data_IF_335061320682
#
_entry.id   IF_335061320682
#
_cell.length_a   1.000
_cell.length_b   1.000
_cell.length_c   1.000
_cell.angle_alpha   90.00
_cell.angle_beta   90.00
_cell.angle_gamma   90.00
#
_symmetry.space_group_name_H-M   'P 1'
#
loop_
_entity.id
_entity.type
_entity.pdbx_description
1 polymer ?
#
# COMPACT_ATOMS: atom_id res chain seq x y z
N UNK A 1 50.52 56.67 -11.00
CA UNK A 1 51.12 55.48 -10.96
C UNK A 1 50.04 54.46 -11.46
N UNK A 2 49.58 53.73 -12.51
CA UNK A 2 50.66 52.53 -13.24
C UNK A 2 49.74 51.22 -13.05
N UNK A 3 49.04 50.80 -13.51
CA UNK A 3 49.43 50.28 -15.02
C UNK A 3 48.82 48.55 -14.73
N UNK A 4 48.20 47.67 -15.51
CA UNK A 4 48.07 47.58 -16.58
C UNK A 4 48.47 45.42 -16.38
N UNK A 5 48.21 44.85 -16.79
CA UNK A 5 47.41 44.18 -18.20
C UNK A 5 46.58 43.25 -18.06
N UNK A 6 45.69 42.84 -18.56
CA UNK A 6 45.38 41.55 -19.49
C UNK A 6 45.39 39.89 -18.96
N UNK A 7 44.58 39.04 -19.27
CA UNK A 7 44.14 38.18 -20.42
C UNK A 7 42.83 37.52 -20.59
N UNK A 8 41.92 37.25 -20.68
CA UNK A 8 41.13 36.70 -22.07
C UNK A 8 41.46 35.03 -21.55
N UNK A 9 40.34 34.36 -21.69
CA UNK A 9 39.06 33.94 -23.43
C UNK A 9 38.05 32.96 -22.24
N UNK A 10 36.65 33.33 -22.77
CA UNK A 10 36.17 32.21 -23.61
C UNK A 10 35.52 31.22 -22.52
N UNK A 11 33.89 30.60 -22.73
CA UNK A 11 32.96 31.03 -23.76
C UNK A 11 31.97 30.62 -23.07
N UNK A 12 30.31 30.93 -23.76
CA UNK A 12 29.27 30.71 -24.02
C UNK A 12 28.45 30.43 -23.06
N UNK A 13 27.18 31.63 -23.21
CA UNK A 13 26.18 31.65 -22.35
C UNK A 13 25.27 30.33 -23.11
N UNK A 14 24.27 29.53 -21.95
CA UNK A 14 22.90 29.28 -22.37
C UNK A 14 21.96 29.38 -21.38
N UNK A 15 20.76 30.04 -21.35
CA UNK A 15 19.82 30.70 -20.73
C UNK A 15 18.76 29.16 -20.75
N UNK A 16 18.98 28.93 -19.24
CA UNK A 16 18.28 27.47 -18.99
C UNK A 16 16.59 28.47 -18.35
N UNK A 17 16.00 28.78 -19.24
CA UNK A 17 14.18 28.69 -18.90
C UNK A 17 14.18 27.95 -17.00
N UNK A 18 13.52 28.18 -16.34
CA UNK A 18 13.27 27.87 -15.13
C UNK A 18 11.94 27.07 -15.22
N UNK A 19 12.76 25.22 -14.42
CA UNK A 19 11.42 24.58 -14.29
C UNK A 19 10.24 25.19 -14.16
N UNK A 20 9.17 24.47 -14.62
CA UNK A 20 7.42 24.99 -14.06
C UNK A 20 7.70 24.62 -12.81
N UNK A 21 6.95 25.04 -12.29
CA UNK A 21 7.09 24.83 -10.67
C UNK A 21 5.69 23.91 -10.90
N UNK A 22 5.95 23.17 -9.71
CA UNK A 22 4.18 22.03 -9.42
C UNK A 22 3.65 22.75 -9.34
N UNK A 23 2.14 22.68 -9.81
CA UNK A 23 1.42 23.17 -9.31
C UNK A 23 0.55 22.22 -8.65
N UNK A 24 0.07 21.67 -7.17
CA UNK A 24 -0.48 21.12 -6.31
C UNK A 24 -2.35 20.80 -6.52
N UNK A 25 -2.07 19.65 -7.52
CA UNK A 25 -3.58 19.92 -7.61
C UNK A 25 -4.74 19.67 -6.54
N UNK A 26 -5.97 20.57 -6.57
CA UNK A 26 -6.80 20.72 -5.53
C UNK A 26 -8.08 19.99 -5.40
N UNK A 27 -7.63 18.50 -5.84
CA UNK A 27 -8.84 17.33 -5.78
C UNK A 27 -8.35 16.24 -4.50
N UNK A 28 -9.46 15.98 -3.88
CA UNK A 28 -9.01 14.58 -2.48
C UNK A 28 -9.13 13.30 -3.42
N UNK A 29 -8.23 12.31 -2.46
CA UNK A 29 -8.03 11.27 -3.62
C UNK A 29 -9.08 10.37 -3.27
N UNK A 30 -9.32 9.12 -4.11
CA UNK A 30 -10.48 8.60 -4.31
C UNK A 30 -10.49 7.43 -3.53
N UNK A 31 -11.72 8.43 -2.36
CA UNK A 31 -12.39 7.51 -1.80
C UNK A 31 -13.39 6.01 -2.36
N UNK A 32 -13.46 4.69 -1.70
CA UNK A 32 -13.85 3.71 -2.01
C UNK A 32 -15.28 3.80 -2.62
N UNK A 33 -15.45 4.18 -3.66
CA UNK A 33 -16.87 4.03 -4.17
C UNK A 33 -16.88 2.64 -5.32
N UNK A 34 -16.80 1.49 -4.49
CA UNK A 34 -17.64 0.71 -4.95
C UNK A 34 -19.01 0.14 -4.29
N UNK A 35 -20.49 1.53 -5.01
CA UNK A 35 -21.14 1.18 -4.67
C UNK A 35 -22.07 1.47 -6.20
N UNK A 36 -21.92 0.21 -6.77
CA UNK A 36 -22.79 -0.04 -8.15
C UNK A 36 -22.64 -1.40 -8.47
N UNK A 37 -23.74 -1.91 -7.43
CA UNK A 37 -23.60 -3.56 -7.81
C UNK A 37 -24.78 -3.57 -8.63
N UNK A 38 -25.16 -3.03 -9.64
CA UNK A 38 -25.67 -3.26 -10.91
C UNK A 38 -25.33 -3.04 -12.04
N UNK A 39 -24.17 -4.04 -12.13
CA UNK A 39 -23.26 -4.49 -13.51
C UNK A 39 -23.44 -5.71 -14.44
N UNK A 40 -24.40 -6.69 -12.78
CA UNK A 40 -24.62 -8.21 -13.13
C UNK A 40 -25.97 -8.56 -12.82
N UNK A 41 -27.00 -7.90 -13.77
CA UNK A 41 -28.60 -8.02 -13.80
C UNK A 41 -29.21 -7.51 -14.95
N UNK A 42 -29.60 -7.78 -16.27
CA UNK A 42 -30.98 -7.96 -16.70
C UNK A 42 -31.20 -6.50 -17.08
N UNK A 43 -31.35 -6.70 -18.95
CA UNK A 43 -32.26 -5.36 -19.34
C UNK A 43 -31.43 -4.64 -20.53
N UNK A 44 -31.84 -4.41 -21.96
CA UNK A 44 -32.56 -4.96 -22.69
C UNK A 44 -32.39 -4.87 -23.89
N UNK A 45 -31.85 -5.88 -24.73
CA UNK A 45 -31.95 -6.03 -26.09
C UNK A 45 -32.87 -6.03 -26.71
N UNK A 46 -34.24 -5.23 -27.42
CA UNK A 46 -34.44 -5.02 -28.57
C UNK A 46 -34.89 -3.90 -28.41
N UNK A 47 -34.17 -3.58 -29.24
CA UNK A 47 -34.38 -2.31 -30.48
C UNK A 47 -33.66 -1.83 -32.13
N UNK A 48 -33.35 -3.04 -32.86
CA UNK A 48 -32.88 -2.78 -34.08
C UNK A 48 -33.93 -3.67 -35.01
N UNK A 49 -34.87 -4.15 -35.14
CA UNK A 49 -35.09 -4.49 -35.98
C UNK A 49 -35.37 -3.54 -37.08
N UNK A 50 -34.50 -3.29 -37.96
CA UNK A 50 -35.17 -2.84 -39.41
C UNK A 50 -33.74 -2.95 -40.50
N UNK A 51 -33.14 -3.60 -41.06
CA UNK A 51 -32.84 -4.13 -41.99
C UNK A 51 -32.67 -4.89 -42.86
N UNK A 52 -33.92 -4.86 -43.83
CA UNK A 52 -34.02 -5.63 -44.91
C UNK A 52 -33.48 -6.81 -45.77
N UNK A 53 -33.70 -7.92 -45.51
CA UNK A 53 -33.49 -8.98 -46.43
C UNK A 53 -32.36 -8.59 -47.96
N UNK A 54 -31.65 -9.66 -47.59
CA UNK A 54 -30.94 -10.07 -48.85
C UNK A 54 -29.74 -11.16 -48.75
N UNK A 55 -31.02 -12.05 -49.39
CA UNK A 55 -30.07 -13.77 -49.69
C UNK A 55 -29.17 -13.43 -51.00
N UNK A 56 -27.94 -14.22 -51.25
CA UNK A 56 -27.19 -14.34 -52.51
C UNK A 56 -26.07 -15.23 -51.98
N UNK A 57 -26.28 -16.28 -52.07
CA UNK A 57 -24.88 -17.29 -52.49
C UNK A 57 -25.01 -16.85 -53.81
N UNK A 58 -23.69 -17.73 -54.02
CA UNK A 58 -22.98 -17.41 -55.81
C UNK A 58 -22.13 -16.15 -56.13
N UNK A 59 -20.75 -16.06 -56.21
CA UNK A 59 -20.53 -16.37 -56.81
C UNK A 59 -18.70 -16.05 -56.95
N UNK A 60 -17.99 -17.22 -56.61
CA UNK A 60 -16.58 -17.61 -57.29
C UNK A 60 -16.50 -16.89 -58.15
N UNK A 61 -14.87 -16.41 -58.50
CA UNK A 61 -14.04 -15.90 -58.94
C UNK A 61 -14.02 -14.56 -59.87
N UNK A 62 -12.22 -14.48 -59.79
CA UNK A 62 -11.81 -13.13 -60.39
C UNK A 62 -11.92 -11.96 -59.35
N UNK A 63 -10.62 -11.58 -58.57
CA UNK A 63 -9.63 -10.38 -58.96
C UNK A 63 -8.68 -11.08 -57.89
N UNK A 64 -7.54 -11.34 -58.65
CA UNK A 64 -5.84 -11.04 -58.42
C UNK A 64 -5.97 -9.40 -58.56
N UNK A 65 -6.29 -8.85 -57.53
CA UNK A 65 -6.10 -7.31 -57.91
C UNK A 65 -6.38 -6.72 -56.50
N UNK A 66 -6.29 -7.43 -55.41
CA UNK A 66 -5.64 -6.80 -54.07
C UNK A 66 -4.59 -6.85 -53.40
N UNK A 67 -3.61 -7.69 -54.37
CA UNK A 67 -2.32 -7.57 -53.08
C UNK A 67 -1.16 -6.36 -53.49
N UNK A 68 -2.10 -5.40 -52.37
CA UNK A 68 -1.25 -4.15 -52.14
C UNK A 68 0.35 -4.17 -51.72
N UNK A 69 0.78 -4.20 -52.23
CA UNK A 69 2.57 -3.90 -52.04
C UNK A 69 2.98 -4.01 -50.27
N UNK A 70 3.76 -4.34 -50.09
CA UNK A 70 4.33 -4.88 -48.34
C UNK A 70 4.32 -3.26 -48.26
N UNK A 71 3.05 -2.69 -48.06
CA UNK A 71 2.83 -1.19 -47.21
C UNK A 71 3.79 -1.08 -45.94
N UNK A 72 4.85 -0.61 -46.16
CA UNK A 72 5.75 -0.24 -44.84
C UNK A 72 5.31 0.41 -43.79
N UNK A 73 4.11 0.44 -43.24
CA UNK A 73 3.54 1.25 -42.41
C UNK A 73 4.37 1.14 -40.99
N UNK A 74 5.27 1.54 -40.89
CA UNK A 74 5.96 2.39 -39.76
C UNK A 74 4.97 3.47 -40.10
N UNK A 75 3.98 3.58 -40.19
CA UNK A 75 3.15 4.88 -39.72
C UNK A 75 4.02 5.00 -38.36
N UNK A 76 4.92 6.00 -38.08
CA UNK A 76 5.66 6.64 -36.56
C UNK A 76 4.80 6.80 -35.70
N UNK A 77 4.18 5.84 -35.27
CA UNK A 77 2.94 5.88 -34.34
C UNK A 77 2.72 7.33 -33.58
N UNK A 78 2.51 8.49 -33.74
CA UNK A 78 2.98 9.39 -32.57
C UNK A 78 2.54 9.84 -31.32
N UNK A 79 3.08 9.18 -30.22
CA UNK A 79 3.04 9.34 -28.94
C UNK A 79 3.32 10.25 -28.27
N UNK A 80 3.32 11.68 -28.79
CA UNK A 80 3.51 12.74 -27.91
C UNK A 80 2.26 13.07 -27.25
N UNK A 81 1.36 12.90 -27.47
CA UNK A 81 0.16 13.40 -26.71
C UNK A 81 0.02 12.49 -25.19
N UNK A 82 0.42 10.72 -25.12
CA UNK A 82 0.54 10.18 -23.92
C UNK A 82 2.08 10.40 -23.36
N UNK A 83 3.29 10.56 -24.35
CA UNK A 83 4.76 10.47 -23.28
C UNK A 83 4.99 11.40 -22.91
N UNK A 84 4.37 12.65 -22.91
CA UNK A 84 3.92 14.13 -22.58
C UNK A 84 4.18 14.39 -21.34
N UNK A 85 3.39 13.09 -20.34
CA UNK A 85 2.96 13.17 -19.13
C UNK A 85 4.10 12.39 -18.27
N UNK A 86 5.08 11.74 -18.96
CA UNK A 86 6.12 11.01 -18.65
C UNK A 86 5.70 9.95 -17.89
N UNK A 87 4.64 8.94 -17.92
CA UNK A 87 3.46 8.16 -16.54
C UNK A 87 4.93 6.90 -16.73
N UNK A 88 5.75 6.23 -17.72
CA UNK A 88 6.48 5.54 -17.81
C UNK A 88 7.53 6.22 -17.83
N UNK A 89 8.97 5.60 -17.44
CA UNK A 89 10.22 5.73 -17.26
C UNK A 89 11.01 4.77 -17.29
N UNK A 90 12.28 5.04 -18.19
CA UNK A 90 13.57 3.84 -17.77
C UNK A 90 14.30 4.21 -17.24
N UNK A 91 14.31 3.40 -15.88
CA UNK A 91 15.33 4.08 -14.96
C UNK A 91 16.84 3.35 -14.75
N UNK A 92 17.54 3.30 -15.50
CA UNK A 92 18.48 2.19 -15.51
C UNK A 92 18.25 1.07 -15.28
N UNK A 93 19.72 0.62 -14.17
CA UNK A 93 19.58 -0.89 -13.98
C UNK A 93 19.56 -1.35 -12.19
N UNK A 94 18.88 -2.22 -11.86
CA UNK A 94 18.43 -2.44 -10.45
C UNK A 94 19.72 -3.55 -10.02
N UNK A 95 20.33 -3.68 -9.12
CA UNK A 95 21.46 -4.14 -8.20
C UNK A 95 21.90 -5.60 -9.28
N UNK A 96 20.89 -6.40 -9.64
CA UNK A 96 21.50 -7.47 -10.27
C UNK A 96 21.68 -6.95 -11.76
N UNK A 97 21.56 -5.78 -11.82
CA UNK A 97 22.27 -5.16 -13.63
C UNK A 97 21.04 -5.41 -14.64
N UNK A 98 19.95 -5.44 -14.32
CA UNK A 98 18.50 -5.97 -15.03
C UNK A 98 18.06 -4.32 -15.39
N UNK A 99 17.48 -4.04 -16.49
CA UNK A 99 17.05 -2.86 -16.50
C UNK A 99 15.52 -2.75 -15.93
N UNK A 100 15.45 -1.76 -15.54
CA UNK A 100 14.45 -1.37 -14.55
C UNK A 100 13.14 -0.28 -15.76
N UNK A 101 12.02 -0.46 -15.57
CA UNK A 101 11.22 0.05 -16.09
C UNK A 101 10.07 0.38 -15.24
N UNK A 102 9.82 2.33 -14.96
CA UNK A 102 9.11 2.56 -13.72
C UNK A 102 7.66 3.40 -14.10
N UNK A 103 7.01 2.83 -13.28
CA UNK A 103 5.03 3.38 -13.69
C UNK A 103 5.10 4.21 -12.58
N UNK A 104 4.96 5.80 -13.30
CA UNK A 104 4.48 6.65 -12.12
C UNK A 104 2.97 6.97 -11.76
N UNK A 105 2.17 6.48 -11.19
CA UNK A 105 0.41 6.27 -11.28
C UNK A 105 0.10 8.20 -11.13
N UNK A 106 0.59 8.87 -10.23
CA UNK A 106 0.23 9.87 -10.09
C UNK A 106 -0.01 10.81 -10.93
N UNK A 107 1.00 10.49 -12.31
CA UNK A 107 1.12 11.34 -13.54
C UNK A 107 0.39 11.27 -14.49
N UNK A 108 -0.50 10.25 -14.56
CA UNK A 108 -1.55 9.82 -15.23
C UNK A 108 -2.82 10.54 -14.74
N UNK A 109 -3.01 11.36 -15.97
CA UNK A 109 -4.11 12.48 -16.21
C UNK A 109 -5.45 11.64 -15.99
N UNK A 110 -6.64 12.97 -16.49
CA UNK A 110 -7.73 12.51 -16.51
C UNK A 110 -8.51 11.49 -17.26
N UNK A 111 -8.92 10.42 -16.80
CA UNK A 111 -9.58 9.12 -18.31
C UNK A 111 -10.34 9.93 -18.89
N UNK A 112 -10.92 11.01 -18.67
CA UNK A 112 -12.00 12.03 -20.11
C UNK A 112 -10.65 12.12 -21.08
N UNK A 113 -9.59 12.95 -20.58
CA UNK A 113 -8.67 13.42 -21.47
C UNK A 113 -7.54 12.42 -22.22
N UNK A 114 -7.12 11.28 -21.01
CA UNK A 114 -6.63 10.44 -21.26
C UNK A 114 -6.50 8.73 -22.54
N UNK A 115 -6.11 9.10 -23.38
CA UNK A 115 -5.96 8.24 -24.01
C UNK A 115 -5.24 6.82 -24.10
N UNK A 116 -6.20 5.90 -23.45
CA UNK A 116 -5.77 4.83 -22.61
C UNK A 116 -5.31 3.78 -24.16
N UNK A 117 -6.01 3.43 -24.30
CA UNK A 117 -5.56 2.64 -26.07
C UNK A 117 -4.27 3.62 -26.61
N UNK A 118 -4.54 4.47 -27.00
CA UNK A 118 -3.03 4.41 -27.23
C UNK A 118 -1.59 4.70 -26.09
N UNK A 119 -2.37 4.97 -24.96
CA UNK A 119 -1.15 4.47 -24.05
C UNK A 119 -0.96 3.40 -23.45
N UNK A 120 -1.61 2.43 -24.22
CA UNK A 120 -1.05 0.69 -24.14
C UNK A 120 -0.85 0.93 -25.37
N UNK A 121 -0.51 0.96 -26.51
CA UNK A 121 0.36 0.86 -27.53
C UNK A 121 1.98 1.38 -26.95
N UNK A 122 1.72 3.11 -26.78
CA UNK A 122 3.11 3.20 -25.98
C UNK A 122 3.57 2.52 -25.32
N UNK A 123 2.97 1.57 -24.32
CA UNK A 123 3.50 1.39 -23.34
C UNK A 123 3.87 -0.02 -24.03
N UNK A 124 3.63 -0.66 -24.89
CA UNK A 124 4.06 -1.94 -25.55
C UNK A 124 5.12 -1.62 -26.39
N UNK A 125 5.40 -0.62 -27.06
CA UNK A 125 6.35 0.10 -27.70
C UNK A 125 7.58 -0.06 -26.75
N UNK A 126 7.83 0.79 -25.68
CA UNK A 126 8.48 1.12 -24.44
C UNK A 126 9.62 -0.23 -23.68
N UNK A 127 7.97 -1.23 -23.27
CA UNK A 127 8.75 -2.48 -23.08
C UNK A 127 9.39 -3.58 -24.27
N UNK A 128 8.93 -3.06 -25.50
CA UNK A 128 9.89 -4.03 -26.65
C UNK A 128 11.29 -3.77 -26.57
N UNK A 129 11.62 -2.65 -26.37
CA UNK A 129 12.90 -1.90 -26.51
C UNK A 129 13.74 -3.26 -25.23
N UNK A 130 13.32 -3.82 -24.52
CA UNK A 130 13.64 -4.79 -22.91
C UNK A 130 13.21 -6.24 -23.35
N UNK A 131 12.16 -6.58 -24.21
CA UNK A 131 11.22 -7.57 -23.77
C UNK A 131 11.99 -8.73 -24.09
N UNK A 132 13.11 -8.31 -24.71
CA UNK A 132 14.17 -10.05 -24.95
C UNK A 132 14.99 -10.02 -23.73
N UNK A 133 15.20 -9.13 -23.01
CA UNK A 133 16.42 -9.49 -21.65
C UNK A 133 15.08 -9.99 -20.74
N UNK A 134 16.27 -9.98 -19.53
CA UNK A 134 15.87 -10.16 -18.08
C UNK A 134 15.40 -8.67 -17.42
N UNK A 135 14.48 -7.91 -17.45
CA UNK A 135 13.95 -6.87 -16.37
C UNK A 135 13.06 -6.96 -15.43
N UNK A 136 12.76 -5.90 -14.45
CA UNK A 136 12.21 -5.45 -13.72
C UNK A 136 10.61 -4.40 -13.74
N UNK A 137 9.99 -4.31 -13.15
CA UNK A 137 9.17 -3.53 -13.73
C UNK A 137 8.98 -2.63 -11.89
N UNK A 138 8.30 -1.41 -11.77
CA UNK A 138 8.40 -0.79 -10.49
C UNK A 138 6.78 0.16 -10.68
N UNK A 139 5.94 -0.38 -9.98
CA UNK A 139 4.62 0.60 -10.15
C UNK A 139 4.78 1.40 -9.10
N UNK A 140 4.88 2.39 -8.68
CA UNK A 140 4.49 3.60 -7.99
C UNK A 140 3.07 3.82 -8.04
N UNK A 141 1.97 3.52 -6.94
CA UNK A 141 1.04 3.31 -6.84
C UNK A 141 -0.06 4.82 -6.59
N UNK A 142 0.44 5.11 -5.90
CA UNK A 142 0.68 7.11 -5.31
C UNK A 142 -0.02 7.70 -5.86
N UNK A 143 -1.13 8.51 -5.86
CA UNK A 143 -1.60 9.36 -7.05
C UNK A 143 -2.86 8.98 -7.84
N UNK A 144 -3.16 7.64 -7.66
CA UNK A 144 -4.45 7.30 -8.29
C UNK A 144 -5.99 8.15 -7.44
N UNK A 145 -6.85 8.97 -8.15
CA UNK A 145 -7.64 9.36 -8.38
C UNK A 145 -8.85 8.98 -8.63
N UNK A 146 -10.02 9.06 -8.57
CA UNK A 146 -11.18 8.58 -9.34
C UNK A 146 -11.39 8.82 -10.63
N UNK A 147 -10.77 10.08 -10.89
CA UNK A 147 -10.66 10.67 -12.34
C UNK A 147 -9.41 10.05 -13.29
N UNK A 148 -8.50 9.76 -12.19
CA UNK A 148 -7.36 9.50 -13.26
C UNK A 148 -7.27 7.93 -13.09
N UNK A 149 -7.82 7.24 -12.61
CA UNK A 149 -7.74 5.44 -12.64
C UNK A 149 -7.82 4.61 -14.08
N UNK A 150 -7.12 4.56 -14.78
CA UNK A 150 -7.65 3.09 -15.42
C UNK A 150 -8.32 2.20 -15.59
N UNK A 151 -9.48 2.24 -16.07
CA UNK A 151 -11.09 1.25 -15.74
C UNK A 151 -10.60 -0.22 -15.80
N UNK A 152 -11.17 -1.25 -14.65
CA UNK A 152 -10.70 -1.99 -14.80
C UNK A 152 -10.70 -3.31 -16.04
N UNK A 153 -11.60 -3.05 -17.30
CA UNK A 153 -11.30 -3.68 -18.37
C UNK A 153 -10.00 -3.28 -19.22
N UNK A 154 -9.59 -1.97 -19.25
CA UNK A 154 -8.76 -1.85 -19.82
C UNK A 154 -7.05 -2.55 -19.12
N UNK A 155 -7.35 -2.67 -17.87
CA UNK A 155 -6.10 -3.82 -17.06
C UNK A 155 -6.18 -4.94 -17.93
N UNK A 156 -7.48 -5.55 -17.47
CA UNK A 156 -7.13 -6.79 -18.48
C UNK A 156 -6.96 -6.97 -19.77
N UNK A 157 -7.50 -5.83 -20.57
CA UNK A 157 -7.10 -5.92 -21.86
C UNK A 157 -5.35 -5.42 -22.00
N UNK A 158 -4.84 -4.60 -21.07
CA UNK A 158 -3.42 -4.54 -21.05
C UNK A 158 -3.16 -5.75 -20.67
N UNK A 159 -3.27 -6.41 -19.75
CA UNK A 159 -2.53 -7.42 -19.49
C UNK A 159 -2.58 -8.81 -20.50
N UNK A 160 -3.30 -8.75 -21.39
CA UNK A 160 -4.28 -9.62 -22.50
C UNK A 160 -2.94 -9.46 -23.88
N UNK A 161 -2.68 -8.09 -24.03
CA UNK A 161 -2.21 -7.33 -24.90
C UNK A 161 -0.58 -7.85 -24.82
N UNK A 162 -0.08 -7.55 -23.68
CA UNK A 162 1.47 -8.03 -23.54
C UNK A 162 1.32 -9.37 -23.62
N UNK A 163 2.25 -9.70 -25.04
CA UNK A 163 2.53 -10.97 -25.34
C UNK A 163 3.50 -12.11 -24.14
N UNK A 164 3.57 -13.25 -24.41
CA UNK A 164 4.31 -14.27 -23.66
C UNK A 164 5.60 -14.01 -23.58
N UNK A 165 6.29 -13.21 -24.51
CA UNK A 165 7.61 -12.49 -23.95
C UNK A 165 7.82 -11.70 -22.79
N UNK A 166 7.15 -10.30 -23.12
CA UNK A 166 6.85 -9.52 -22.01
C UNK A 166 6.81 -10.36 -20.53
N UNK A 167 5.66 -11.49 -20.77
CA UNK A 167 5.69 -12.33 -19.18
C UNK A 167 6.45 -13.12 -18.57
N UNK A 168 7.09 -13.63 -19.69
CA UNK A 168 8.42 -14.30 -19.42
C UNK A 168 9.74 -13.73 -18.51
N UNK A 169 10.22 -12.79 -19.08
CA UNK A 169 11.44 -12.22 -18.94
C UNK A 169 11.56 -11.13 -17.76
N UNK A 170 10.19 -10.89 -17.78
CA UNK A 170 9.89 -10.09 -16.39
C UNK A 170 9.86 -10.70 -15.20
N UNK A 171 11.36 -9.94 -14.27
CA UNK A 171 11.43 -11.05 -13.22
C UNK A 171 10.57 -10.90 -12.12
N UNK A 172 11.21 -9.27 -11.58
CA UNK A 172 9.97 -8.89 -10.41
C UNK A 172 9.16 -7.65 -10.89
N UNK A 173 7.87 -7.47 -10.30
CA UNK A 173 7.14 -6.45 -10.97
C UNK A 173 6.96 -5.89 -9.04
N UNK A 174 7.45 -4.69 -8.72
CA UNK A 174 7.31 -4.19 -7.42
C UNK A 174 6.34 -2.94 -7.35
N UNK A 175 5.40 -2.84 -6.56
CA UNK A 175 4.13 -2.60 -6.09
C UNK A 175 5.18 -1.50 -4.90
N UNK A 176 5.01 -0.68 -5.30
CA UNK A 176 5.22 0.53 -4.48
C UNK A 176 4.33 1.29 -3.97
N UNK A 177 3.45 1.37 -2.23
CA UNK A 177 2.64 1.62 -1.89
C UNK A 177 0.93 1.36 -2.47
N UNK A 178 1.35 -0.15 -2.10
CA UNK A 178 -0.41 -0.49 -2.39
C UNK A 178 -1.49 -0.01 -1.37
N UNK A 179 -2.48 0.22 -2.01
CA UNK A 179 -3.83 0.44 -1.54
C UNK A 179 -4.66 -0.80 -0.84
N UNK A 180 -5.60 -0.99 -0.06
CA UNK A 180 -6.61 -1.81 0.30
C UNK A 180 -7.46 -2.21 -1.65
N UNK A 181 -7.60 -1.21 -1.86
CA UNK A 181 -8.38 -1.36 -3.34
C UNK A 181 -7.59 -2.19 -4.18
N UNK A 182 -5.80 -2.15 -4.30
CA UNK A 182 -5.72 -2.97 -5.10
C UNK A 182 -5.06 -4.34 -4.90
N UNK A 183 -5.25 -4.39 -3.67
CA UNK A 183 -5.11 -5.98 -3.46
C UNK A 183 -6.53 -6.78 -3.72
N UNK A 184 -7.67 -5.79 -3.44
CA UNK A 184 -9.11 -6.01 -4.15
C UNK A 184 -9.33 -6.24 -6.00
N UNK A 185 -8.02 -5.44 -6.76
CA UNK A 185 -8.18 -5.65 -7.78
C UNK A 185 -7.16 -7.15 -8.60
N UNK A 186 -6.24 -6.90 -7.36
CA UNK A 186 -5.65 -8.61 -7.61
C UNK A 186 -6.13 -9.72 -7.45
N UNK A 187 -7.51 -9.68 -6.54
CA UNK A 187 -8.36 -10.37 -6.25
C UNK A 187 -9.09 -10.98 -7.16
N UNK A 188 -9.56 -9.80 -8.12
CA UNK A 188 -10.84 -9.66 -9.05
C UNK A 188 -9.56 -10.62 -10.46
N UNK A 189 -8.92 -10.18 -10.73
CA UNK A 189 -7.45 -10.63 -12.01
C UNK A 189 -7.05 -11.94 -11.86
N UNK A 190 -7.03 -12.78 -10.28
CA UNK A 190 -6.53 -14.09 -9.87
C UNK A 190 -6.73 -14.76 -10.84
N UNK A 191 -8.06 -14.99 -11.78
CA UNK A 191 -8.63 -16.26 -12.44
C UNK A 191 -8.06 -16.15 -13.72
N UNK A 192 -7.14 -14.67 -14.31
CA UNK A 192 -6.52 -14.32 -15.67
C UNK A 192 -5.40 -14.34 -15.43
N UNK A 193 -4.59 -14.30 -14.52
CA UNK A 193 -3.10 -14.17 -14.17
C UNK A 193 -2.63 -15.71 -14.21
N UNK A 194 -1.42 -15.42 -14.56
CA UNK A 194 -0.76 -17.07 -14.14
C UNK A 194 -0.37 -17.17 -13.18
N UNK A 195 0.29 -18.14 -12.54
CA UNK A 195 0.41 -18.54 -11.04
C UNK A 195 2.07 -18.16 -11.16
N UNK A 196 2.52 -18.11 -12.37
CA UNK A 196 3.69 -17.94 -12.69
C UNK A 196 4.07 -16.50 -12.87
N UNK A 197 3.12 -15.83 -12.62
CA UNK A 197 3.29 -14.33 -13.12
C UNK A 197 2.89 -13.56 -12.10
N UNK A 198 1.64 -14.20 -11.00
CA UNK A 198 1.63 -13.68 -9.92
C UNK A 198 2.70 -14.01 -8.05
N UNK A 199 3.88 -14.99 -8.68
CA UNK A 199 4.79 -15.08 -8.29
C UNK A 199 6.02 -14.45 -8.32
N UNK A 200 6.00 -13.14 -9.30
CA UNK A 200 6.56 -11.86 -9.61
C UNK A 200 6.44 -10.82 -9.08
N UNK A 201 5.31 -10.64 -8.65
CA UNK A 201 4.47 -9.47 -8.17
C UNK A 201 5.26 -9.35 -6.75
N UNK A 202 5.81 -8.60 -6.41
CA UNK A 202 6.07 -8.40 -4.79
C UNK A 202 6.23 -6.75 -4.40
N UNK A 203 5.03 -6.41 -3.19
CA UNK A 203 4.66 -5.65 -2.76
C UNK A 203 6.35 -4.73 -1.88
N UNK A 204 6.12 -3.31 -2.02
CA UNK A 204 6.95 -2.42 -1.18
C UNK A 204 6.30 -1.44 -0.21
N UNK A 205 6.81 -1.64 0.68
CA UNK A 205 6.01 -0.40 1.42
C UNK A 205 6.76 -0.13 2.26
N UNK A 206 7.94 0.36 1.80
CA UNK A 206 9.05 1.59 2.66
C UNK A 206 10.17 1.66 1.88
N UNK A 207 10.82 2.65 1.95
CA UNK A 207 11.90 2.78 0.72
C UNK A 207 12.81 2.37 0.59
N UNK A 208 13.24 1.88 2.21
CA UNK A 208 14.60 1.07 2.36
C UNK A 208 14.35 0.31 1.45
N UNK A 209 13.50 -0.61 1.13
CA UNK A 209 13.08 -2.06 0.89
C UNK A 209 13.28 -1.75 -1.13
N UNK A 210 12.83 -0.58 -1.68
CA UNK A 210 12.93 0.30 -2.60
C UNK A 210 14.54 0.01 -3.13
N UNK A 211 15.49 0.65 -1.75
CA UNK A 211 17.33 1.05 -1.89
C UNK A 211 17.83 -0.39 -2.49
N UNK A 212 17.26 -1.88 -1.90
CA UNK A 212 17.17 -2.43 -1.83
C UNK A 212 17.54 -3.61 -3.16
N UNK A 213 16.42 -2.90 -4.04
CA UNK A 213 16.06 -3.21 -5.29
C UNK A 213 17.44 -2.38 -6.44
N UNK A 214 17.04 -0.92 -6.02
CA UNK A 214 17.42 -0.04 -7.40
C UNK A 214 18.01 1.05 -6.17
N UNK A 215 18.77 1.88 -7.13
CA UNK A 215 19.40 3.15 -6.85
C UNK A 215 18.07 4.31 -6.36
N UNK A 216 17.82 4.86 -5.67
CA UNK A 216 16.85 5.50 -5.08
C UNK A 216 16.95 6.96 -6.23
N UNK A 217 18.55 7.44 -5.85
CA UNK A 217 18.75 8.75 -6.90
C UNK A 217 18.50 8.62 -8.41
N UNK A 218 18.17 7.54 -8.89
CA UNK A 218 17.57 7.22 -10.60
C UNK A 218 16.41 7.40 -10.26
N UNK A 219 15.23 7.42 -9.38
CA UNK A 219 14.40 7.11 -9.09
C UNK A 219 13.43 8.92 -9.28
N UNK A 220 12.21 8.96 -10.01
CA UNK A 220 11.92 10.18 -9.26
C UNK A 220 10.67 10.02 -8.00
N UNK A 221 11.12 10.15 -7.24
CA UNK A 221 10.26 9.82 -5.77
C UNK A 221 9.19 11.24 -5.54
N UNK A 222 8.46 11.06 -5.94
CA UNK A 222 7.43 12.26 -5.16
C UNK A 222 8.01 12.12 -3.47
N UNK A 223 7.66 13.78 -3.04
CA UNK A 223 8.24 14.71 -1.63
C UNK A 223 6.87 13.47 -1.00
N UNK A 224 6.16 13.25 -1.23
CA UNK A 224 4.50 12.99 -0.81
C UNK A 224 5.03 10.95 -0.53
N UNK A 225 5.43 10.64 -1.30
CA UNK A 225 6.08 8.84 -1.22
C UNK A 225 7.21 9.05 -0.32
N UNK A 226 8.08 10.33 -0.96
CA UNK A 226 9.36 10.19 0.12
C UNK A 226 8.88 10.23 1.55
N UNK A 227 7.94 11.43 2.39
CA UNK A 227 7.62 11.68 3.35
C UNK A 227 7.06 10.29 4.09
N UNK A 228 5.71 10.07 3.22
CA UNK A 228 5.21 8.37 3.58
C UNK A 228 6.43 7.05 3.51
N UNK A 229 7.02 7.00 2.80
CA UNK A 229 8.66 6.19 2.79
C UNK A 229 9.89 6.75 3.65
N UNK A 230 10.20 7.60 3.96
CA UNK A 230 11.23 8.13 4.91
C UNK A 230 10.90 8.10 6.33
N UNK A 231 9.37 7.72 6.59
CA UNK A 231 9.20 7.76 7.94
C UNK A 231 9.43 6.18 8.22
N UNK A 232 10.51 5.60 8.65
CA UNK A 232 12.07 5.92 9.12
C UNK A 232 12.76 4.60 9.01
N UNK A 233 14.20 4.91 8.34
CA UNK A 233 14.67 4.19 8.02
C UNK A 233 15.75 4.04 9.48
N UNK A 234 14.96 4.17 10.55
CA UNK A 234 15.64 3.80 11.90
C UNK A 234 14.62 4.29 13.46
N UNK A 235 12.90 4.45 12.88
CA UNK A 235 11.75 3.80 13.91
C UNK A 235 12.00 2.76 13.99
N UNK A 236 11.90 2.33 15.24
CA UNK A 236 11.51 0.41 14.96
C UNK A 236 9.69 0.26 15.23
N UNK A 237 9.15 1.74 14.92
CA UNK A 237 7.79 1.34 15.28
C UNK A 237 6.69 2.41 14.25
N UNK A 238 5.56 1.88 13.77
CA UNK A 238 4.70 3.08 13.14
C UNK A 238 4.46 4.48 13.30
N UNK A 239 4.56 5.50 12.62
CA UNK A 239 4.43 6.89 13.20
C UNK A 239 2.93 7.15 13.85
N UNK A 240 1.68 6.20 12.79
CA UNK A 240 0.65 6.77 13.75
C UNK A 240 0.13 6.22 15.32
N UNK A 241 1.00 5.10 15.47
CA UNK A 241 0.96 3.97 16.13
C UNK A 241 1.93 5.21 17.74
N UNK A 242 2.87 5.69 17.57
CA UNK A 242 3.57 6.62 18.44
C UNK A 242 3.31 7.97 18.33
N UNK A 243 1.94 8.72 17.66
CA UNK A 243 1.86 10.06 17.78
C UNK A 243 0.76 9.58 18.69
N UNK A 244 -0.29 8.67 18.51
CA UNK A 244 -1.68 8.16 19.09
C UNK A 244 -0.86 8.23 20.23
N UNK A 245 0.28 7.28 21.20
CA UNK A 245 0.66 6.62 21.85
C UNK A 245 1.20 7.63 22.98
N UNK A 246 1.78 9.14 22.55
CA UNK A 246 2.09 10.06 23.14
C UNK A 246 1.21 10.81 23.44
N UNK A 247 0.16 10.63 22.45
CA UNK A 247 -1.21 11.80 22.64
C UNK A 247 -2.08 11.14 23.98
N UNK A 248 -1.96 9.80 24.00
CA UNK A 248 -2.87 8.69 24.96
C UNK A 248 -1.88 8.86 26.39
N UNK A 249 -0.67 9.03 26.24
CA UNK A 249 0.24 9.30 27.71
C UNK A 249 -0.28 10.45 28.46
N UNK A 250 0.06 11.79 27.39
CA UNK A 250 0.00 12.93 27.95
C UNK A 250 -1.78 13.53 28.54
N UNK A 251 -2.45 12.89 27.77
CA UNK A 251 -4.24 13.31 27.78
C UNK A 251 -4.80 11.65 28.24
N UNK A 252 -4.54 10.99 28.27
CA UNK A 252 -5.84 9.53 28.03
C UNK A 252 -5.39 8.63 29.64
N UNK A 253 -4.37 9.11 30.33
CA UNK A 253 -4.11 7.86 31.43
C UNK A 253 -5.16 7.61 32.21
N UNK A 254 -5.74 8.79 32.47
CA UNK A 254 -7.14 8.92 33.70
C UNK A 254 -8.52 9.30 33.23
N UNK A 255 -8.48 8.87 31.90
CA UNK A 255 -9.73 8.71 31.30
C UNK A 255 -10.83 8.08 31.78
N UNK A 256 -12.10 8.31 32.05
CA UNK A 256 -12.74 6.52 32.26
C UNK A 256 -13.37 5.70 31.56
N UNK A 257 -12.85 4.54 31.53
CA UNK A 257 -12.92 3.15 30.39
C UNK A 257 -12.43 3.96 28.69
N UNK A 258 -11.49 4.30 29.05
CA UNK A 258 -10.13 4.50 27.99
C UNK A 258 -10.08 2.63 27.18
N UNK A 259 -9.76 3.15 25.95
CA UNK A 259 -9.68 1.99 25.16
C UNK A 259 -11.37 0.91 25.37
N UNK A 260 -11.87 1.05 26.38
CA UNK A 260 -13.38 0.55 26.48
C UNK A 260 -14.92 1.19 25.37
N UNK A 261 -14.67 2.75 25.95
CA UNK A 261 -15.46 3.04 25.15
C UNK A 261 -15.52 3.57 23.31
N UNK A 262 -16.87 3.33 22.49
CA UNK A 262 -16.90 3.33 21.27
C UNK A 262 -17.08 5.09 21.14
N UNK A 263 -16.72 5.15 19.40
CA UNK A 263 -16.38 6.16 18.97
C UNK A 263 -17.33 6.11 17.84
N UNK A 264 -17.80 7.34 17.16
CA UNK A 264 -18.34 7.12 15.46
C UNK A 264 -17.56 6.51 14.69
N UNK A 265 -18.57 5.44 13.79
CA UNK A 265 -17.56 4.88 12.70
C UNK A 265 -17.30 5.46 11.56
N UNK A 266 -17.75 6.72 11.40
CA UNK A 266 -18.11 8.22 10.36
C UNK A 266 -16.53 8.73 11.10
N UNK A 267 -16.14 8.81 12.22
CA UNK A 267 -15.46 9.75 12.78
C UNK A 267 -14.01 8.79 12.46
N UNK A 268 -14.12 7.62 13.11
CA UNK A 268 -13.28 6.23 12.91
C UNK A 268 -12.73 6.54 11.69
N UNK A 269 -13.60 6.42 10.80
CA UNK A 269 -13.28 6.38 8.91
C UNK A 269 -12.18 7.43 8.59
N UNK A 270 -12.87 8.77 9.36
CA UNK A 270 -12.59 10.07 8.57
C UNK A 270 -11.08 10.29 8.90
N UNK A 271 -10.61 10.09 9.97
CA UNK A 271 -9.25 10.23 10.79
C UNK A 271 -8.53 8.84 10.25
N UNK A 272 -8.89 7.87 10.24
CA UNK A 272 -8.05 6.82 8.87
C UNK A 272 -7.91 7.27 7.90
N UNK A 273 -8.47 7.93 7.67
CA UNK A 273 -8.34 8.28 5.35
C UNK A 273 -7.25 9.43 5.95
N UNK A 274 -7.72 10.52 6.92
CA UNK A 274 -6.10 11.42 7.12
C UNK A 274 -4.73 11.15 7.29
N UNK A 275 -4.86 10.21 8.18
CA UNK A 275 -3.60 9.49 8.48
C UNK A 275 -3.03 8.39 7.87
N UNK A 276 -3.88 7.70 6.66
CA UNK A 276 -3.66 7.10 5.20
C UNK A 276 -2.81 7.89 3.98
N UNK A 277 -3.28 9.12 4.25
CA UNK A 277 -3.02 9.66 3.01
C UNK A 277 -1.95 11.16 3.50
N UNK A 278 -1.35 10.67 4.78
CA UNK A 278 -0.15 11.19 5.72
C UNK A 278 -0.73 13.14 5.51
N UNK A 279 -1.92 13.00 6.10
CA UNK A 279 -2.61 14.80 6.11
C UNK A 279 -1.98 15.07 7.96
N UNK A 280 -1.80 16.23 7.45
CA UNK A 280 -1.23 16.65 9.61
C UNK A 280 -2.64 16.36 10.36
N UNK A 281 -1.95 15.73 11.25
CA UNK A 281 -3.30 15.17 12.46
C UNK A 281 -2.63 16.06 13.59
N UNK A 282 -3.80 16.47 14.11
CA UNK A 282 -3.25 17.46 15.62
C UNK A 282 -4.73 17.10 15.82
N UNK A 283 -4.46 16.19 17.61
CA UNK A 283 -5.23 15.55 18.29
C UNK A 283 -5.76 16.66 19.50
N UNK A 284 -7.09 17.03 19.47
CA UNK A 284 -7.82 17.63 20.88
C UNK A 284 -7.82 16.85 22.05
N UNK A 285 -7.10 17.26 23.32
CA UNK A 285 -7.35 16.27 24.47
C UNK A 285 -8.82 16.51 24.92
N UNK A 286 -9.82 17.73 24.43
CA UNK A 286 -11.25 17.03 24.56
C UNK A 286 -12.16 16.55 23.67
N UNK A 287 -11.31 15.76 23.03
CA UNK A 287 -12.31 15.17 21.65
C UNK A 287 -11.86 13.87 21.29
N UNK A 288 -10.70 14.21 21.16
CA UNK A 288 -10.11 12.90 20.50
C UNK A 288 -9.32 11.97 21.18
N UNK A 289 -9.86 11.81 22.74
CA UNK A 289 -9.08 10.72 23.81
C UNK A 289 -9.87 9.11 23.08
N UNK A 290 -10.84 9.22 22.98
CA UNK A 290 -11.56 7.59 22.82
C UNK A 290 -11.21 7.43 21.82
N UNK A 291 -11.04 8.72 20.72
CA UNK A 291 -11.09 8.76 19.15
C UNK A 291 -9.75 7.74 19.34
N UNK A 292 -8.68 8.58 19.39
CA UNK A 292 -7.00 8.00 19.45
C UNK A 292 -6.91 6.86 19.93
N UNK A 293 -7.98 6.41 21.05
CA UNK A 293 -8.14 4.88 21.32
C UNK A 293 -8.53 3.83 20.20
N UNK A 294 -9.42 4.38 19.89
CA UNK A 294 -10.00 3.64 18.77
C UNK A 294 -9.20 3.15 17.42
N UNK A 295 -8.42 4.25 17.17
CA UNK A 295 -7.80 4.57 16.24
C UNK A 295 -6.62 2.90 16.44
N UNK A 296 -5.76 3.52 17.50
CA UNK A 296 -4.43 2.49 18.13
C UNK A 296 -5.58 0.86 17.84
N UNK A 297 -6.56 0.44 18.63
CA UNK A 297 -7.27 -0.82 18.52
C UNK A 297 -7.87 -1.19 16.69
N UNK A 298 -7.96 -0.13 16.15
CA UNK A 298 -8.26 -0.50 14.91
C UNK A 298 -6.43 -0.80 13.52
N UNK A 299 -5.88 0.22 13.79
CA UNK A 299 -4.59 0.27 13.75
C UNK A 299 -4.19 -1.67 13.65
N UNK A 300 -4.33 -2.14 14.94
CA UNK A 300 -3.68 -3.66 15.33
C UNK A 300 -4.66 -4.48 14.70
N UNK A 301 -6.02 -4.42 14.65
CA UNK A 301 -6.94 -5.26 14.04
C UNK A 301 -6.84 -5.63 12.41
N UNK A 302 -6.41 -4.01 11.55
CA UNK A 302 -6.32 -4.18 10.48
C UNK A 302 -4.99 -4.76 9.95
N UNK A 303 -4.19 -4.51 10.52
CA UNK A 303 -3.10 -5.82 10.04
C UNK A 303 -3.17 -6.79 8.71
N UNK A 304 -2.35 -7.05 8.06
CA UNK A 304 -2.24 -8.06 7.19
C UNK A 304 -2.16 -9.56 7.94
N UNK A 305 -1.54 -9.42 8.85
CA UNK A 305 -1.33 -10.27 9.46
C UNK A 305 -1.20 -9.90 11.35
N UNK A 306 -1.55 -10.69 12.25
CA UNK A 306 -2.11 -10.33 13.85
C UNK A 306 -0.89 -10.06 14.00
N UNK A 307 -0.25 -8.51 15.16
CA UNK A 307 1.22 -8.52 15.67
C UNK A 307 1.76 -9.61 16.27
N UNK A 308 1.16 -10.63 16.89
CA UNK A 308 1.24 -12.18 17.25
C UNK A 308 1.72 -12.90 15.91
N UNK A 309 1.61 -12.74 15.08
CA UNK A 309 1.74 -13.98 13.91
C UNK A 309 0.62 -14.89 14.14
N UNK A 310 0.43 -14.98 12.55
CA UNK A 310 -0.90 -16.51 12.06
C UNK A 310 0.80 -17.73 12.95
N UNK A 311 1.47 -17.83 13.08
CA UNK A 311 2.73 -19.05 13.71
C UNK A 311 2.71 -18.72 15.25
N UNK A 312 2.59 -18.00 15.85
CA UNK A 312 2.73 -18.33 17.29
C UNK A 312 1.29 -18.31 17.93
N UNK A 313 -0.37 -18.54 16.88
CA UNK A 313 -1.66 -18.68 17.20
C UNK A 313 -2.07 -19.72 17.87
N UNK A 314 -1.43 -20.86 17.42
CA UNK A 314 -1.26 -22.15 17.99
C UNK A 314 -1.22 -22.39 19.08
N UNK A 315 0.20 -21.63 19.76
CA UNK A 315 0.93 -21.79 20.39
C UNK A 315 0.24 -20.77 21.78
N UNK A 316 -0.77 -19.50 21.32
CA UNK A 316 -1.38 -19.00 22.30
C UNK A 316 -2.44 -19.83 22.80
N UNK A 317 -3.13 -20.46 22.11
CA UNK A 317 -4.23 -21.44 22.23
C UNK A 317 -3.44 -22.73 23.29
N UNK A 318 -2.28 -22.94 23.42
CA UNK A 318 -1.80 -24.04 24.38
C UNK A 318 -1.91 -23.53 25.73
N UNK A 319 -1.82 -22.08 26.13
CA UNK A 319 -1.73 -21.00 27.09
C UNK A 319 -2.80 -21.77 28.52
N UNK A 320 -3.82 -22.55 28.13
CA UNK A 320 -4.58 -23.03 29.03
C UNK A 320 -3.97 -23.69 30.46
N UNK A 321 -3.77 -24.72 29.18
CA UNK A 321 -2.66 -26.12 30.22
C UNK A 321 -1.75 -25.94 31.33
N UNK A 322 -1.04 -24.72 31.49
CA UNK A 322 0.09 -24.52 31.51
C UNK A 322 -0.37 -23.98 33.10
N UNK A 323 0.98 -24.32 33.73
CA UNK A 323 0.59 -24.09 35.33
C UNK A 323 1.14 -22.69 35.67
N UNK A 324 0.38 -21.53 36.46
CA UNK A 324 0.47 -20.35 36.83
C UNK A 324 2.28 -19.78 36.41
N UNK A 325 3.02 -20.93 37.17
CA UNK A 325 4.37 -20.35 37.29
C UNK A 325 4.64 -20.72 36.17
N UNK A 326 4.32 -21.36 34.93
CA UNK A 326 5.26 -21.96 33.56
C UNK A 326 4.29 -20.71 32.61
N UNK A 327 3.20 -20.03 32.71
CA UNK A 327 3.16 -19.24 31.93
C UNK A 327 3.55 -18.18 31.71
N UNK A 328 4.51 -17.61 32.72
CA UNK A 328 5.19 -16.30 32.27
C UNK A 328 6.34 -16.58 31.44
N UNK A 329 6.59 -17.67 31.75
CA UNK A 329 8.35 -18.51 30.80
C UNK A 329 7.80 -18.67 29.77
N UNK A 330 6.94 -19.46 29.60
CA UNK A 330 5.77 -19.50 27.90
C UNK A 330 5.66 -18.11 27.30
N UNK A 331 5.60 -17.33 28.07
CA UNK A 331 4.98 -16.18 27.28
C UNK A 331 5.88 -15.17 26.92
N UNK A 332 6.93 -14.91 27.70
CA UNK A 332 8.92 -14.59 27.25
C UNK A 332 8.81 -15.44 25.75
N UNK A 333 8.94 -16.91 26.22
CA UNK A 333 9.40 -17.66 25.16
C UNK A 333 8.91 -17.41 23.46
N UNK A 334 7.50 -17.08 23.27
CA UNK A 334 6.48 -17.18 22.46
C UNK A 334 6.89 -15.26 22.10
N UNK A 335 6.90 -14.56 22.62
CA UNK A 335 6.76 -13.23 22.20
C UNK A 335 8.70 -13.48 21.54
N UNK A 336 9.69 -13.51 22.26
CA UNK A 336 11.15 -13.57 21.68
C UNK A 336 10.88 -14.58 20.43
N UNK A 337 10.30 -15.39 19.90
CA UNK A 337 10.33 -16.00 19.01
C UNK A 337 9.66 -14.86 17.63
N UNK A 338 9.44 -13.96 18.10
CA UNK A 338 8.60 -13.08 17.06
C UNK A 338 9.59 -12.59 16.37
N UNK A 339 8.78 -11.87 14.88
CA UNK A 339 10.00 -11.00 14.00
C UNK A 339 10.12 -9.91 14.93
N UNK A 340 11.41 -9.55 14.51
CA UNK A 340 12.00 -8.02 15.73
C UNK A 340 11.09 -6.83 15.12
N UNK A 341 10.17 -7.00 14.14
CA UNK A 341 8.90 -5.33 13.79
C UNK A 341 8.00 -5.79 15.15
N UNK A 342 7.19 -7.32 14.77
CA UNK A 342 6.78 -6.99 15.36
C UNK A 342 6.47 -7.96 17.02
N UNK A 343 7.56 -8.00 17.60
CA UNK A 343 8.38 -7.61 18.72
C UNK A 343 8.34 -6.39 19.09
N UNK A 344 9.00 -5.13 18.69
CA UNK A 344 8.89 -3.99 18.85
C UNK A 344 8.13 -3.61 18.80
N UNK A 345 6.42 -3.80 18.33
CA UNK A 345 5.70 -3.01 18.41
C UNK A 345 4.99 -3.49 19.48
N UNK A 346 4.56 -4.86 19.69
CA UNK A 346 4.19 -5.20 20.76
C UNK A 346 4.73 -4.61 22.17
N UNK A 347 6.41 -5.18 22.42
CA UNK A 347 6.92 -4.45 23.46
C UNK A 347 6.22 -2.59 23.84
N UNK A 348 6.36 -1.74 22.72
CA UNK A 348 6.10 -0.91 23.15
C UNK A 348 4.20 -0.47 23.80
N UNK A 349 3.39 -1.37 22.94
CA UNK A 349 1.96 -0.98 23.16
C UNK A 349 2.08 -1.85 24.38
N UNK A 350 2.56 -3.13 24.43
CA UNK A 350 1.86 -3.85 26.30
C UNK A 350 2.61 -3.00 26.84
N UNK A 351 3.84 -2.46 26.91
CA UNK A 351 4.40 -1.61 28.22
C UNK A 351 3.22 -0.36 28.49
N UNK A 352 2.89 0.46 27.36
CA UNK A 352 2.09 1.36 27.83
C UNK A 352 0.23 0.81 27.86
N UNK A 353 0.37 -0.12 27.87
CA UNK A 353 -0.86 -0.72 28.48
C UNK A 353 -0.98 -1.46 30.06
N UNK A 354 0.20 -1.65 30.22
CA UNK A 354 0.47 -1.50 31.78
C UNK A 354 0.79 -0.23 32.27
N UNK A 355 0.88 0.91 31.81
CA UNK A 355 1.05 2.12 32.04
C UNK A 355 -0.41 2.59 32.38
N UNK A 356 -1.55 2.43 31.56
CA UNK A 356 -3.12 2.68 31.78
C UNK A 356 -3.64 1.83 32.78
N UNK A 357 -3.06 0.63 32.60
CA UNK A 357 -3.54 -0.39 33.68
C UNK A 357 -3.03 0.26 35.26
N UNK A 358 -1.86 1.02 35.28
CA UNK A 358 -1.13 0.93 36.66
C UNK A 358 -2.40 2.45 37.21
N UNK A 359 -3.24 3.08 36.29
CA UNK A 359 -4.17 4.03 36.84
C UNK A 359 -5.31 3.78 36.46
N UNK A 360 -5.08 2.05 36.88
CA UNK A 360 -7.04 1.73 36.61
C UNK A 360 -7.92 2.18 37.77
N UNK A 361 -7.48 2.80 39.28
CA UNK A 361 -8.03 3.20 40.41
C UNK A 361 -9.41 4.38 39.43
N UNK A 362 -8.41 5.40 38.69
CA UNK A 362 -9.30 6.43 38.04
C UNK A 362 -9.83 6.37 36.88
N UNK A 363 -9.15 5.47 36.18
CA UNK A 363 -9.27 5.42 34.77
C UNK A 363 -10.36 3.86 34.43
N UNK A 364 -10.54 3.17 35.04
CA UNK A 364 -11.38 2.19 35.46
C UNK A 364 -11.07 0.77 34.91
N UNK A 365 -9.66 0.68 34.06
CA UNK A 365 -9.32 -0.02 33.22
C UNK A 365 -8.11 -0.67 33.33
N UNK A 366 -8.00 -1.43 34.39
CA UNK A 366 -7.13 -2.16 34.86
C UNK A 366 -6.70 -3.57 33.69
N UNK A 367 -5.61 -4.59 34.07
CA UNK A 367 -4.76 -5.59 32.78
C UNK A 367 -5.83 -6.18 32.08
N UNK A 368 -6.88 -6.92 33.44
CA UNK A 368 -7.69 -8.02 32.81
C UNK A 368 -9.36 -6.93 31.82
N UNK A 369 -9.58 -5.91 32.25
CA UNK A 369 -10.53 -5.24 31.46
C UNK A 369 -9.51 -4.70 29.61
N UNK A 370 -8.29 -4.42 29.77
CA UNK A 370 -7.77 -4.30 28.77
C UNK A 370 -7.45 -5.03 28.01
N UNK A 371 -7.00 -6.44 28.50
CA UNK A 371 -7.07 -7.84 27.64
C UNK A 371 -8.05 -8.44 26.76
N UNK A 372 -9.51 -8.34 27.98
CA UNK A 372 -10.84 -8.34 26.58
C UNK A 372 -10.80 -7.39 25.31
N UNK A 373 -10.42 -6.48 26.22
CA UNK A 373 -10.02 -5.72 24.50
C UNK A 373 -8.75 -5.39 23.58
N UNK A 374 -7.52 -5.64 24.23
CA UNK A 374 -7.00 -6.37 23.44
C UNK A 374 -6.53 -7.14 22.71
N UNK A 375 -7.28 -8.72 23.37
CA UNK A 375 -6.57 -9.85 23.31
C UNK A 375 -7.37 -10.40 21.63
N UNK A 376 -8.13 -9.64 20.69
CA UNK A 376 -8.74 -10.48 19.66
C UNK A 376 -8.02 -9.20 18.49
N UNK A 377 -7.46 -8.04 18.79
CA UNK A 377 -6.74 -7.28 18.17
C UNK A 377 -5.09 -7.52 18.35
N UNK A 378 -4.27 -8.72 19.34
CA UNK A 378 -3.37 -8.74 19.26
C UNK A 378 -3.22 -10.32 18.44
N UNK A 379 -4.27 -11.18 18.26
CA UNK A 379 -4.07 -12.01 17.64
C UNK A 379 -5.30 -12.86 16.90
N UNK A 380 -5.34 -13.13 16.26
CA UNK A 380 -6.35 -13.94 15.38
C UNK A 380 -6.52 -14.81 14.16
N UNK A 381 -7.21 -16.19 14.02
CA UNK A 381 -6.54 -17.21 13.21
C UNK A 381 -6.75 -17.20 11.46
N UNK A 382 -6.99 -15.78 11.42
CA UNK A 382 -7.03 -15.53 9.87
C UNK A 382 -8.17 -15.40 9.31
N UNK A 383 -8.37 -16.44 8.23
CA UNK A 383 -10.30 -16.67 8.29
C UNK A 383 -11.55 -17.34 9.02
N UNK A 384 -10.66 -17.39 9.88
CA UNK A 384 -11.85 -18.74 11.10
C UNK A 384 -12.35 -18.09 11.81
N UNK A 385 -13.40 -18.45 11.79
CA UNK A 385 -14.06 -17.53 13.20
C UNK A 385 -13.73 -18.05 14.61
N UNK A 386 -13.38 -17.24 15.13
CA UNK A 386 -13.23 -17.31 17.30
C UNK A 386 -13.83 -17.72 17.61
N UNK A 387 -13.83 -19.12 18.29
CA UNK A 387 -14.82 -19.69 18.99
C UNK A 387 -14.69 -19.26 20.48
N UNK A 388 -15.87 -19.52 21.50
CA UNK A 388 -15.38 -18.40 22.77
C UNK A 388 -14.73 -19.13 23.46
N UNK A 389 -13.68 -20.08 23.57
CA UNK A 389 -13.15 -20.76 23.98
C UNK A 389 -11.88 -20.12 23.83
N UNK A 390 -11.56 -20.36 22.37
CA UNK A 390 -10.16 -19.40 22.34
C UNK A 390 -10.32 -18.37 22.24
N UNK A 391 -11.37 -17.08 21.77
CA UNK A 391 -11.60 -15.97 23.36
C UNK A 391 -10.71 -15.98 24.46
N UNK A 392 -11.39 -16.79 25.18
CA UNK A 392 -10.69 -16.80 26.71
C UNK A 392 -9.24 -17.62 26.78
N UNK A 393 -8.57 -17.76 25.57
CA UNK A 393 -7.55 -17.99 25.48
C UNK A 393 -6.06 -17.09 25.10
N UNK A 394 -6.51 -16.06 24.06
CA UNK A 394 -6.61 -15.03 23.96
C UNK A 394 -6.34 -13.73 25.02
N UNK A 395 -7.75 -13.68 25.76
CA UNK A 395 -7.74 -12.58 26.59
C UNK A 395 -6.80 -13.30 27.66
N UNK A 396 -6.94 -14.52 28.21
CA UNK A 396 -5.75 -14.91 28.97
C UNK A 396 -4.58 -14.76 28.79
N UNK A 397 -3.94 -14.92 27.83
CA UNK A 397 -2.70 -14.85 27.05
C UNK A 397 -2.00 -13.21 27.33
N UNK A 398 -3.00 -12.26 26.66
CA UNK A 398 -3.03 -11.04 26.42
C UNK A 398 -3.09 -9.89 28.28
N UNK A 399 -4.26 -10.81 29.02
CA UNK A 399 -3.66 -10.17 30.43
C UNK A 399 -2.66 -10.26 31.08
N UNK A 400 -1.54 -11.39 30.88
CA UNK A 400 -0.50 -12.28 31.23
C UNK A 400 0.52 -11.08 30.63
N UNK A 401 0.85 -10.69 29.06
CA UNK A 401 1.29 -9.83 28.93
C UNK A 401 1.31 -8.52 29.25
N UNK A 402 -0.12 -7.95 29.85
CA UNK A 402 -0.03 -6.86 30.39
C UNK A 402 0.38 -6.54 31.64
N UNK A 403 -0.53 -7.46 31.87
CA UNK A 403 0.31 -7.61 33.87
C UNK A 403 1.35 -7.86 34.34
N UNK A 404 2.26 -8.58 33.13
CA UNK A 404 3.69 -9.03 33.50
C UNK A 404 5.08 -7.88 32.78
N UNK A 405 4.10 -6.94 32.02
CA UNK A 405 4.97 -6.22 30.81
C UNK A 405 6.16 -6.18 30.80
N UNK A 406 7.04 -5.85 32.38
CA UNK A 406 7.81 -5.41 32.86
C UNK A 406 9.14 -6.63 32.86
N UNK A 407 8.69 -7.34 33.36
CA UNK A 407 9.08 -9.07 33.70
C UNK A 407 9.17 -9.41 31.80
N UNK A 408 8.56 -9.54 31.20
CA UNK A 408 8.18 -10.23 30.06
C UNK A 408 8.97 -9.75 28.95
N UNK A 409 9.39 -8.46 29.06
CA UNK A 409 10.04 -7.49 27.83
C UNK A 409 10.97 -7.42 28.54
N UNK A 410 12.13 -7.89 29.59
CA UNK A 410 13.12 -7.35 30.21
C UNK A 410 13.53 -6.12 30.14
N UNK A 411 12.19 -5.13 30.07
CA UNK A 411 12.64 -3.65 30.30
C UNK A 411 12.74 -2.90 31.51
N UNK A 412 13.87 -2.41 31.47
CA UNK A 412 14.11 -1.51 32.73
C UNK A 412 12.87 -0.65 33.27
N UNK A 413 12.32 -0.68 34.74
CA UNK A 413 11.38 0.23 35.49
C UNK A 413 11.80 1.73 35.23
N UNK A 414 13.06 2.24 34.67
CA UNK A 414 13.42 3.81 34.63
C UNK A 414 13.39 4.10 33.70
N UNK A 415 12.62 3.71 32.72
CA UNK A 415 12.09 4.40 31.11
C UNK A 415 10.36 5.12 31.69
N UNK A 416 10.17 4.99 32.33
CA UNK A 416 8.91 5.99 32.85
C UNK A 416 9.38 7.44 33.59
N UNK A 417 9.89 8.49 32.44
CA UNK A 417 9.71 9.78 32.77
C UNK A 417 9.62 10.45 31.68
#
# INVERSE_FOLDING_TARGET
MSDSANSSVGQKSRDSAPPSAFVEPEEPFADDDFADSNILTGGDCNNLQNCSNGNYLDRDENFEFELGSPSNDSISENFHSVSQYEVVDVVGDDKAGRPVVVFYAFRLPSSQIFDYELFLRYLTHVLDGFVEQDYSVIYFHYGWRRCNRPPLGWLVRAYRALDRRFKKNLKSLYIVHPTRLLRIIWAVFKPIISSKFERKVFYVNYLYQLREIVRCDQLLIPREIEDILRNHPGAKLPPAVTDIVEFLRKHGLFTPGIFRRSVSIQEVRLWQERINHGLPVVYNPSEHIHLSAVLLKTFLRELSEPVMTFSQYAEILKFHGLFFDERIQRAKEIVNSLPAENYNLLKFLVLFLGEVASHSEVNLMNASNLAIVFGPNLAWPGDQQITLRQLDELNEFAWRLIDNAVEIFNSPLDERK
#
